data_IF_284558145364
#
_entry.id   IF_284558145364
#
_cell.length_a   1.000
_cell.length_b   1.000
_cell.length_c   1.000
_cell.angle_alpha   90.00
_cell.angle_beta   90.00
_cell.angle_gamma   90.00
#
_symmetry.space_group_name_H-M   'P 1'
#
loop_
_entity.id
_entity.type
_entity.pdbx_description
1 polymer ?
#
# COMPACT_ATOMS: atom_id res chain seq x y z
N UNK A 1 2.42 6.92 31.05
CA UNK A 1 0.98 6.34 29.93
C UNK A 1 0.18 5.81 31.20
N UNK A 2 -0.42 5.88 31.74
CA UNK A 2 -1.42 4.51 32.80
C UNK A 2 -2.80 4.81 30.86
N UNK A 3 -2.85 3.17 31.21
CA UNK A 3 -4.23 2.89 30.34
C UNK A 3 -5.06 3.55 30.04
N UNK A 4 -5.71 4.95 30.91
CA UNK A 4 -6.53 5.45 30.94
C UNK A 4 -6.72 6.61 29.99
N UNK A 5 -5.46 6.79 29.33
CA UNK A 5 -4.77 8.47 28.69
C UNK A 5 -5.56 8.10 27.28
N UNK A 6 -7.08 8.04 27.08
CA UNK A 6 -7.91 8.33 25.63
C UNK A 6 -7.51 9.50 25.24
N UNK A 7 -7.15 10.12 24.17
CA UNK A 7 -7.50 10.75 23.25
C UNK A 7 -8.70 11.00 22.70
N UNK A 8 -9.40 10.07 22.07
CA UNK A 8 -10.61 10.30 22.44
C UNK A 8 -11.65 9.69 23.82
N UNK A 9 -11.87 10.81 24.59
CA UNK A 9 -13.04 10.67 25.42
C UNK A 9 -14.10 11.60 25.75
N UNK A 10 -14.95 11.07 26.95
CA UNK A 10 -15.84 12.58 27.03
C UNK A 10 -15.37 13.15 28.14
N UNK A 11 -15.81 14.61 27.83
CA UNK A 11 -14.65 15.14 29.30
C UNK A 11 -14.51 14.82 30.90
N UNK A 12 -15.53 14.02 30.93
CA UNK A 12 -15.57 13.03 32.27
C UNK A 12 -14.00 11.97 32.31
N UNK A 13 -13.26 11.79 31.26
CA UNK A 13 -12.33 10.50 31.15
C UNK A 13 -12.45 9.52 30.59
N UNK A 14 -13.78 8.77 30.62
CA UNK A 14 -14.44 7.66 30.09
C UNK A 14 -14.55 7.80 28.19
N UNK A 15 -13.95 6.41 28.12
CA UNK A 15 -13.57 6.45 26.79
C UNK A 15 -14.71 6.68 25.59
N UNK A 16 -14.66 6.84 24.58
CA UNK A 16 -15.80 7.31 23.94
C UNK A 16 -16.68 6.18 23.19
N UNK A 17 -17.76 5.63 23.10
CA UNK A 17 -18.36 4.36 22.65
C UNK A 17 -18.12 4.98 21.03
N UNK A 18 -17.94 3.80 20.52
CA UNK A 18 -17.98 3.82 18.78
C UNK A 18 -19.45 3.71 17.96
N UNK A 19 -20.27 3.19 18.57
CA UNK A 19 -21.49 3.02 18.34
C UNK A 19 -22.09 4.61 17.93
N UNK A 20 -21.86 5.59 19.38
CA UNK A 20 -22.18 6.93 19.25
C UNK A 20 -21.18 7.67 18.31
N UNK A 21 -19.92 7.49 18.15
CA UNK A 21 -19.45 7.80 16.60
C UNK A 21 -19.96 8.30 15.56
N UNK A 22 -20.45 6.53 15.07
CA UNK A 22 -21.15 6.21 13.84
C UNK A 22 -22.30 7.14 13.78
N UNK A 23 -23.39 6.34 14.94
CA UNK A 23 -24.48 7.67 15.11
C UNK A 23 -24.42 9.01 14.64
N UNK A 24 -23.56 10.01 15.52
CA UNK A 24 -23.37 11.33 14.98
C UNK A 24 -23.42 11.71 13.24
N UNK A 25 -21.84 10.43 13.04
CA UNK A 25 -21.65 10.75 11.34
C UNK A 25 -23.10 10.29 10.63
N UNK A 26 -23.81 9.44 10.78
CA UNK A 26 -24.85 9.36 10.07
C UNK A 26 -25.92 10.53 9.91
N UNK A 27 -25.74 10.92 11.10
CA UNK A 27 -26.23 12.22 10.96
C UNK A 27 -26.32 13.77 10.82
N UNK A 28 -24.23 13.57 10.06
CA UNK A 28 -23.90 15.13 9.49
C UNK A 28 -24.18 14.43 8.25
N UNK A 29 -23.78 13.19 7.55
CA UNK A 29 -24.03 12.60 6.58
C UNK A 29 -25.51 13.00 5.72
N UNK A 30 -26.42 12.57 6.46
CA UNK A 30 -27.79 12.81 6.00
C UNK A 30 -28.09 14.42 5.79
N UNK A 31 -27.55 15.26 7.18
CA UNK A 31 -27.44 16.86 6.68
C UNK A 31 -26.91 17.27 5.46
N UNK A 32 -25.95 16.55 5.17
CA UNK A 32 -25.10 16.97 4.02
C UNK A 32 -26.08 16.21 2.59
N UNK A 33 -26.81 15.70 2.43
CA UNK A 33 -27.51 14.89 1.62
C UNK A 33 -26.59 13.66 0.99
N UNK A 34 -25.82 13.37 1.69
CA UNK A 34 -25.11 12.08 1.26
C UNK A 34 -25.47 11.15 1.54
N UNK A 35 -25.42 9.61 0.90
CA UNK A 35 -25.57 8.38 1.90
C UNK A 35 -24.00 7.57 1.75
N UNK A 36 -23.31 7.80 2.81
CA UNK A 36 -22.10 7.16 3.03
C UNK A 36 -22.08 6.50 4.75
N UNK A 37 -21.49 5.50 5.11
CA UNK A 37 -20.98 5.18 6.03
C UNK A 37 -19.87 5.65 6.68
N UNK A 38 -19.21 5.17 7.86
CA UNK A 38 -17.96 5.65 8.25
C UNK A 38 -16.78 5.04 7.63
N UNK A 39 -16.97 3.48 7.33
CA UNK A 39 -16.27 2.59 6.89
C UNK A 39 -15.74 3.22 5.15
N UNK A 40 -16.44 4.06 5.43
CA UNK A 40 -16.31 4.14 3.14
C UNK A 40 -16.02 5.68 3.33
N UNK A 41 -15.70 6.26 4.49
CA UNK A 41 -14.04 7.40 4.31
C UNK A 41 -12.91 6.38 4.78
N UNK A 42 -12.57 5.12 5.48
CA UNK A 42 -11.43 4.20 4.92
C UNK A 42 -10.96 3.97 3.80
N UNK A 43 -12.38 3.36 2.76
CA UNK A 43 -11.85 3.16 1.35
C UNK A 43 -11.57 4.46 0.61
N UNK A 44 -12.29 5.47 0.88
CA UNK A 44 -11.41 6.99 0.35
C UNK A 44 -10.45 7.29 0.07
N UNK A 45 -10.04 7.09 1.19
CA UNK A 45 -8.35 7.41 1.95
C UNK A 45 -7.52 6.46 1.23
N UNK A 46 -7.77 5.44 0.66
CA UNK A 46 -7.31 4.16 0.43
C UNK A 46 -7.20 4.55 -1.53
N UNK A 47 -8.42 4.15 -1.68
CA UNK A 47 -8.51 4.69 -3.27
C UNK A 47 -7.50 5.95 -3.78
N UNK A 48 -7.64 7.48 -2.68
CA UNK A 48 -6.87 8.46 -3.01
C UNK A 48 -5.49 8.58 -3.26
N UNK A 49 -5.07 7.60 -2.08
CA UNK A 49 -3.46 7.12 -2.05
C UNK A 49 -3.10 6.06 -3.07
N UNK A 50 -3.93 5.43 -3.45
CA UNK A 50 -3.70 4.67 -4.51
C UNK A 50 -3.75 5.64 -5.90
N UNK A 51 -4.42 5.76 -6.19
CA UNK A 51 -4.78 7.15 -7.25
C UNK A 51 -3.18 7.91 -7.63
N UNK A 52 -2.79 8.15 -5.95
CA UNK A 52 -1.75 9.51 -5.75
C UNK A 52 -0.39 8.41 -6.47
N UNK A 53 -0.34 7.15 -6.71
CA UNK A 53 1.07 5.61 -6.85
C UNK A 53 1.48 5.63 -5.93
N UNK A 54 0.94 5.54 -4.38
CA UNK A 54 1.44 5.33 -3.69
C UNK A 54 1.47 3.49 -3.40
N UNK A 55 2.54 2.91 -3.02
CA UNK A 55 2.70 1.35 -2.88
C UNK A 55 1.53 0.45 -2.00
N UNK A 56 0.66 -0.07 -2.56
CA UNK A 56 -0.09 -0.84 -1.96
C UNK A 56 0.34 -1.73 -0.53
N UNK A 57 1.19 -1.48 0.08
CA UNK A 57 2.22 -2.48 0.94
C UNK A 57 2.15 -1.02 2.10
N UNK A 58 2.36 -0.11 1.44
CA UNK A 58 2.47 1.21 2.54
C UNK A 58 1.05 1.80 2.68
N UNK A 59 0.25 1.58 2.15
CA UNK A 59 -1.53 2.05 2.71
C UNK A 59 -1.94 1.30 3.20
N UNK A 60 -1.78 -0.40 2.80
CA UNK A 60 -2.08 -1.30 3.99
C UNK A 60 -1.37 -1.38 5.63
N UNK A 61 0.07 -0.62 5.52
CA UNK A 61 0.31 -0.17 6.96
C UNK A 61 0.21 0.65 7.40
N UNK A 62 -0.24 1.81 6.75
CA UNK A 62 -0.77 3.00 7.08
C UNK A 62 -2.48 3.18 7.98
N UNK A 63 -3.02 2.03 6.87
CA UNK A 63 -4.48 1.61 7.57
C UNK A 63 -4.46 0.19 8.69
N UNK A 64 -3.15 -0.48 8.96
CA UNK A 64 -3.42 -1.39 10.16
C UNK A 64 -4.48 -2.47 10.06
N UNK A 65 -4.49 -2.62 8.37
CA UNK A 65 -5.20 -3.61 7.50
C UNK A 65 -4.22 -4.92 8.19
N UNK A 66 -4.62 -6.23 9.16
CA UNK A 66 -4.01 -7.69 8.90
C UNK A 66 -4.42 -8.02 7.71
N UNK A 67 -5.20 -7.62 6.86
CA UNK A 67 -5.27 -8.45 5.89
C UNK A 67 -4.97 -7.55 4.67
N UNK A 68 -3.59 -7.37 4.05
CA UNK A 68 -3.60 -6.83 2.64
C UNK A 68 -4.48 -7.62 1.41
N UNK A 69 -4.82 -8.60 1.64
CA UNK A 69 -5.88 -9.06 0.36
C UNK A 69 -6.96 -8.61 0.19
N UNK A 70 -7.52 -7.89 1.35
CA UNK A 70 -9.03 -7.07 0.92
C UNK A 70 -8.37 -5.68 0.21
N UNK A 71 -7.44 -5.07 0.55
CA UNK A 71 -6.87 -3.68 0.02
C UNK A 71 -6.58 -4.26 -1.50
N UNK A 72 -6.10 -5.22 -2.24
CA UNK A 72 -5.64 -5.15 -3.46
C UNK A 72 -6.63 -5.81 -4.18
N UNK A 73 -7.36 -6.43 -3.79
CA UNK A 73 -8.54 -7.16 -4.46
C UNK A 73 -9.61 -5.80 -4.57
N UNK A 74 -9.49 -5.12 -3.60
CA UNK A 74 -10.97 -3.63 -4.10
C UNK A 74 -10.38 -2.52 -4.97
N UNK A 75 -8.51 -2.76 -5.12
CA UNK A 75 -8.14 -1.76 -5.15
C UNK A 75 -7.11 -2.14 -7.05
N UNK A 76 -7.37 -3.16 -7.76
CA UNK A 76 -6.74 -3.86 -8.38
C UNK A 76 -7.30 -3.00 -9.75
N UNK A 77 -8.63 -3.17 -9.55
CA UNK A 77 -9.24 -2.69 -10.98
C UNK A 77 -8.49 -0.71 -11.00
N UNK A 78 -8.02 0.09 -9.79
CA UNK A 78 -7.70 1.33 -10.06
C UNK A 78 -5.80 1.23 -10.41
N UNK A 79 -5.63 0.32 -10.95
CA UNK A 79 -4.48 -0.07 -11.13
C UNK A 79 -4.30 -0.19 -12.53
N UNK A 80 -4.75 0.18 -14.07
CA UNK A 80 -4.54 -0.33 -14.65
C UNK A 80 -3.15 -0.11 -15.60
N UNK A 81 -2.29 -0.93 -15.97
CA UNK A 81 -1.34 -0.60 -16.32
C UNK A 81 0.02 -0.75 -15.35
N UNK A 82 -0.07 -0.85 -14.49
CA UNK A 82 1.03 -1.06 -13.51
C UNK A 82 1.96 -2.48 -14.10
N UNK A 83 1.38 -3.57 -14.39
CA UNK A 83 2.11 -4.83 -15.68
C UNK A 83 3.00 -4.02 -16.65
N UNK A 84 2.08 -2.90 -17.30
CA UNK A 84 2.83 -2.89 -18.40
C UNK A 84 4.02 -1.68 -17.88
N UNK A 85 4.00 -0.75 -16.74
CA UNK A 85 5.22 -0.24 -16.23
C UNK A 85 5.75 -0.87 -15.60
N UNK A 86 5.75 -1.73 -15.28
CA UNK A 86 6.95 -2.67 -14.62
C UNK A 86 7.34 -3.63 -15.50
N UNK A 87 6.83 -4.25 -16.48
CA UNK A 87 7.43 -4.51 -18.01
C UNK A 87 8.51 -3.97 -18.65
N UNK A 88 8.09 -2.58 -18.96
CA UNK A 88 8.54 -1.43 -19.63
C UNK A 88 10.15 -0.92 -18.52
N UNK A 89 9.75 -0.82 -17.15
CA UNK A 89 11.06 -0.62 -16.24
C UNK A 89 11.92 -1.60 -16.27
N UNK A 90 11.38 -2.97 -16.73
CA UNK A 90 12.39 -3.98 -16.31
C UNK A 90 13.11 -4.21 -17.42
N UNK A 91 12.41 -4.04 -18.66
CA UNK A 91 13.26 -4.10 -20.40
C UNK A 91 14.05 -3.20 -20.01
N UNK A 92 14.03 -1.56 -19.84
CA UNK A 92 14.62 -0.65 -19.64
C UNK A 92 15.63 -1.04 -18.19
N UNK A 93 16.04 -2.02 -17.53
CA UNK A 93 16.96 -2.49 -16.90
C UNK A 93 17.90 -3.34 -17.60
N UNK A 94 16.90 -4.12 -18.22
CA UNK A 94 17.74 -5.14 -19.06
C UNK A 94 18.86 -4.50 -20.34
N UNK A 95 18.30 -2.96 -20.87
CA UNK A 95 19.26 -2.56 -21.93
C UNK A 95 20.23 -2.72 -22.02
N UNK A 96 21.00 -2.53 -20.64
CA UNK A 96 22.57 -2.19 -20.20
C UNK A 96 23.18 -3.48 -21.00
N UNK A 97 22.48 -4.59 -20.34
CA UNK A 97 22.86 -6.03 -19.80
C UNK A 97 22.80 -6.88 -21.39
N UNK A 98 21.78 -6.65 -22.45
CA UNK A 98 21.61 -6.96 -23.40
C UNK A 98 22.57 -6.35 -24.33
N UNK A 99 22.88 -4.94 -24.39
CA UNK A 99 23.99 -4.21 -25.36
C UNK A 99 25.04 -4.60 -25.02
N UNK A 100 25.72 -4.90 -23.67
CA UNK A 100 26.70 -5.70 -23.59
C UNK A 100 27.09 -6.79 -24.25
N UNK A 101 26.19 -7.68 -24.34
CA UNK A 101 26.29 -9.05 -25.20
C UNK A 101 26.28 -9.40 -26.49
N UNK A 102 26.31 -8.31 -27.01
CA UNK A 102 26.32 -7.61 -28.24
C UNK A 102 28.18 -7.69 -28.60
N UNK A 103 28.37 -7.21 -28.27
CA UNK A 103 30.32 -7.10 -28.05
C UNK A 103 31.49 -7.29 -27.60
N UNK A 104 31.47 -8.79 -27.43
CA UNK A 104 32.51 -9.81 -27.09
C UNK A 104 31.96 -11.27 -26.00
N UNK A 105 32.63 -12.79 -26.87
CA UNK A 105 33.66 -12.60 -26.45
C UNK A 105 33.92 -13.48 -25.41
N UNK A 106 33.77 -15.03 -25.45
CA UNK A 106 34.30 -16.29 -25.09
C UNK A 106 34.30 -15.96 -23.99
N UNK A 107 33.40 -16.43 -22.46
CA UNK A 107 33.68 -16.95 -20.95
C UNK A 107 34.72 -17.65 -21.36
N UNK A 108 36.06 -17.80 -21.42
CA UNK A 108 36.99 -18.89 -20.80
C UNK A 108 36.53 -18.93 -19.35
N UNK A 109 35.80 -20.19 -18.50
CA UNK A 109 36.42 -20.72 -17.25
C UNK A 109 37.76 -20.57 -16.85
N UNK A 110 38.58 -19.96 -15.88
CA UNK A 110 39.81 -20.03 -15.40
C UNK A 110 39.73 -21.42 -14.55
N UNK A 111 40.77 -21.92 -15.09
CA UNK A 111 40.92 -23.36 -13.95
C UNK A 111 41.49 -23.09 -12.53
N UNK A 112 40.86 -23.33 -12.09
CA UNK A 112 41.14 -22.91 -9.82
C UNK A 112 42.67 -23.75 -10.00
N UNK A 113 43.32 -22.95 -9.50
CA UNK A 113 44.23 -23.41 -8.93
C UNK A 113 44.37 -22.83 -7.63
N UNK A 114 44.58 -23.83 -6.69
CA UNK A 114 44.87 -24.31 -4.82
C UNK A 114 44.54 -25.43 -4.39
N UNK A 115 45.37 -25.97 -5.22
CA UNK A 115 45.61 -27.52 -3.99
C UNK A 115 47.13 -27.98 -3.61
N UNK A 116 47.73 -26.75 -3.00
CA UNK A 116 48.80 -27.42 -2.23
C UNK A 116 49.60 -26.44 -1.04
N UNK A 117 49.05 -27.00 0.14
CA UNK A 117 50.14 -27.29 1.15
C UNK A 117 49.46 -27.83 2.36
#
# INVERSE_FOLDING_TARGET
MTDNDFVFAHPDGTPLDPSSITHVFVKMVRKAGLKLRLHDLRHSYASIMLAAGINVKAISESLGHANIGITLDIYSHLLPGVGKAAAERFEKLLEPWLSQKGNGGKMVAKPNESDTR
#
